data_IF_014508568322
#
_entry.id   IF_014508568322
#
_cell.length_a   1.000
_cell.length_b   1.000
_cell.length_c   1.000
_cell.angle_alpha   90.00
_cell.angle_beta   90.00
_cell.angle_gamma   90.00
#
_symmetry.space_group_name_H-M   'P 1'
#
loop_
_entity.id
_entity.type
_entity.pdbx_description
1 polymer ?
#
# COMPACT_ATOMS: atom_id res chain seq x y z
N UNK A 1 -17.82 -11.80 8.65
CA UNK A 1 -18.48 -10.23 8.39
C UNK A 1 -19.14 -10.34 7.08
N UNK A 2 -20.45 -9.58 7.14
CA UNK A 2 -21.19 -9.98 6.26
C UNK A 2 -21.32 -9.52 4.75
N UNK A 3 -21.44 -10.18 4.00
CA UNK A 3 -21.19 -10.37 2.67
C UNK A 3 -21.82 -8.95 2.01
N UNK A 4 -23.18 -8.59 2.24
CA UNK A 4 -23.54 -7.10 1.94
C UNK A 4 -22.79 -5.81 2.70
N UNK A 5 -22.15 -6.05 3.72
CA UNK A 5 -20.92 -4.83 4.40
C UNK A 5 -19.43 -5.00 3.66
N UNK A 6 -18.90 -6.73 2.99
CA UNK A 6 -18.28 -6.25 2.34
C UNK A 6 -18.07 -5.81 1.12
N UNK A 7 -19.55 -6.16 0.23
CA UNK A 7 -19.95 -5.29 -0.59
C UNK A 7 -19.62 -3.70 -1.20
N UNK A 8 -20.46 -3.14 0.03
CA UNK A 8 -20.11 -1.67 0.56
C UNK A 8 -19.19 -1.15 0.74
N UNK A 9 -18.61 -1.71 1.63
CA UNK A 9 -17.02 -1.24 1.35
C UNK A 9 -16.23 -1.57 0.51
N UNK A 10 -16.56 -2.76 -0.21
CA UNK A 10 -15.99 -2.65 -2.11
C UNK A 10 -16.01 -1.78 -2.24
N UNK A 11 -17.17 -1.34 -3.37
CA UNK A 11 -17.74 -0.02 -3.59
C UNK A 11 -16.71 1.39 -3.19
N UNK A 12 -17.47 1.44 -1.95
CA UNK A 12 -16.67 2.38 -1.38
C UNK A 12 -15.55 2.77 -1.85
N UNK A 13 -14.52 1.70 -1.57
CA UNK A 13 -12.88 1.96 -1.78
C UNK A 13 -12.69 2.27 -3.03
N UNK A 14 -13.43 1.59 -3.94
CA UNK A 14 -13.20 1.42 -5.20
C UNK A 14 -13.64 2.82 -5.55
N UNK A 15 -14.55 3.40 -5.35
CA UNK A 15 -15.08 5.10 -5.59
C UNK A 15 -13.56 5.99 -4.90
N UNK A 16 -13.53 5.80 -3.62
CA UNK A 16 -12.08 6.25 -3.19
C UNK A 16 -10.74 6.14 -3.84
N UNK A 17 -10.49 5.08 -4.50
CA UNK A 17 -9.31 4.84 -5.28
C UNK A 17 -9.49 5.71 -6.68
N UNK A 18 -10.89 5.29 -6.75
CA UNK A 18 -10.66 6.63 -8.19
C UNK A 18 -10.66 7.87 -8.39
N UNK A 19 -11.16 8.26 -7.14
CA UNK A 19 -10.80 9.92 -6.70
C UNK A 19 -9.93 10.11 -6.64
N UNK A 20 -8.60 9.69 -5.87
CA UNK A 20 -7.69 9.47 -5.37
C UNK A 20 -6.43 9.78 -7.03
N UNK A 21 -7.11 8.91 -8.05
CA UNK A 21 -6.25 8.67 -9.40
C UNK A 21 -7.12 10.00 -9.83
N UNK A 22 -7.50 10.48 -9.84
CA UNK A 22 -8.13 11.94 -10.60
C UNK A 22 -7.53 13.01 -9.99
N UNK A 23 -7.24 12.95 -8.28
CA UNK A 23 -7.02 14.26 -8.02
C UNK A 23 -5.37 13.69 -7.58
N UNK A 24 -4.80 12.96 -8.06
CA UNK A 24 -3.71 12.42 -7.61
C UNK A 24 -2.25 13.83 -8.03
N UNK A 25 -2.75 14.76 -9.37
CA UNK A 25 -1.80 15.94 -9.53
C UNK A 25 -1.69 17.31 -8.78
N UNK A 26 -2.99 16.84 -7.49
CA UNK A 26 -2.72 18.22 -6.61
C UNK A 26 -2.07 17.73 -5.31
N UNK A 27 -1.31 16.58 -5.36
CA UNK A 27 -0.54 15.53 -4.45
C UNK A 27 0.55 16.69 -3.82
N UNK A 28 1.05 17.33 -4.85
CA UNK A 28 2.11 18.07 -4.67
C UNK A 28 2.00 19.32 -3.54
N UNK A 29 0.83 19.86 -3.32
CA UNK A 29 0.52 21.07 -2.33
C UNK A 29 0.32 20.48 -1.23
N UNK A 30 0.57 19.04 -0.68
CA UNK A 30 0.81 18.42 0.47
C UNK A 30 2.30 18.49 1.22
N UNK A 31 3.20 19.03 0.24
CA UNK A 31 4.57 19.22 1.03
C UNK A 31 4.90 20.24 2.23
N UNK A 32 4.01 20.73 1.64
CA UNK A 32 3.99 21.91 2.43
C UNK A 32 3.42 21.38 4.19
N UNK A 33 2.94 20.68 4.17
CA UNK A 33 2.36 20.34 5.46
C UNK A 33 3.12 18.73 6.41
N UNK A 34 4.73 18.65 5.87
CA UNK A 34 5.59 18.42 6.74
C UNK A 34 5.47 16.64 6.90
N UNK A 35 5.32 16.51 7.66
CA UNK A 35 5.01 14.61 7.95
C UNK A 35 3.93 14.54 7.73
N UNK A 36 3.04 15.35 7.99
CA UNK A 36 1.77 15.27 7.62
C UNK A 36 0.96 15.52 5.97
N UNK A 37 2.07 15.83 5.39
CA UNK A 37 1.94 15.90 4.19
C UNK A 37 2.37 14.58 3.43
N UNK A 38 3.39 14.22 3.95
CA UNK A 38 4.08 12.83 3.64
C UNK A 38 2.99 11.52 3.96
N UNK A 39 2.46 11.28 5.27
CA UNK A 39 1.62 10.65 5.64
C UNK A 39 0.23 10.55 4.88
N UNK A 40 -0.78 11.93 3.99
CA UNK A 40 -1.46 11.99 2.88
C UNK A 40 -0.67 11.44 1.77
N UNK A 41 -0.24 12.00 1.25
CA UNK A 41 0.43 11.69 0.21
C UNK A 41 0.56 10.01 -0.41
N UNK A 42 1.50 9.52 0.86
CA UNK A 42 1.26 8.02 1.17
C UNK A 42 0.51 7.19 1.04
N UNK A 43 -0.85 7.42 1.77
CA UNK A 43 -1.93 7.13 1.51
C UNK A 43 -2.84 7.20 0.45
N UNK A 44 -2.67 8.52 -0.14
CA UNK A 44 -3.51 8.44 -1.19
C UNK A 44 -2.69 7.88 -2.34
N UNK A 45 -1.39 8.01 -2.42
CA UNK A 45 -0.95 7.34 -3.64
C UNK A 45 -0.70 5.77 -3.60
N UNK A 46 -1.28 5.24 -2.72
CA UNK A 46 -1.12 3.85 -2.58
C UNK A 46 -2.24 3.37 -3.03
N UNK A 47 -3.52 4.12 -2.67
CA UNK A 47 -4.94 3.85 -2.95
C UNK A 47 -4.82 3.78 -4.07
N UNK A 48 -4.07 5.02 -5.15
CA UNK A 48 -3.92 5.18 -6.40
C UNK A 48 -3.48 3.94 -7.58
N UNK A 49 -4.04 2.77 -7.71
CA UNK A 49 -3.75 1.54 -8.26
C UNK A 49 -2.03 1.69 -9.72
N UNK A 50 -1.61 2.76 -10.17
CA UNK A 50 -0.53 3.09 -10.67
C UNK A 50 0.30 4.20 -10.20
N UNK A 51 0.33 4.18 -9.18
CA UNK A 51 1.43 5.08 -8.85
C UNK A 51 2.69 4.60 -7.61
N UNK A 52 3.80 4.44 -7.93
CA UNK A 52 5.19 4.52 -7.42
C UNK A 52 5.10 5.36 -6.52
N UNK A 53 4.39 6.77 -6.09
CA UNK A 53 4.32 7.41 -5.32
C UNK A 53 4.67 6.91 -3.80
N UNK A 54 4.47 6.12 -3.47
CA UNK A 54 4.75 5.83 -1.87
C UNK A 54 6.37 5.71 -1.49
N UNK A 55 7.39 5.24 -2.44
CA UNK A 55 9.13 5.08 -2.68
C UNK A 55 9.38 6.48 -3.09
N UNK A 56 8.87 6.88 -4.03
CA UNK A 56 9.36 8.24 -4.35
C UNK A 56 9.13 9.45 -3.00
N UNK A 57 8.16 9.33 -2.39
CA UNK A 57 8.09 10.28 -1.25
C UNK A 57 9.33 9.51 0.02
N UNK A 58 9.42 8.18 0.31
CA UNK A 58 9.94 8.16 1.15
C UNK A 58 11.30 8.61 0.83
N UNK A 59 12.03 8.32 -0.67
CA UNK A 59 13.30 8.86 -1.10
C UNK A 59 13.11 10.17 -0.96
N UNK A 60 12.42 10.93 -1.18
CA UNK A 60 12.41 12.76 -1.53
C UNK A 60 12.36 12.87 -0.06
N UNK A 61 11.66 12.73 0.84
CA UNK A 61 11.08 12.92 2.66
C UNK A 61 12.48 13.22 3.15
N UNK A 62 13.36 12.21 3.11
CA UNK A 62 15.06 11.50 3.48
C UNK A 62 15.65 12.46 2.70
N UNK A 63 15.61 13.51 1.87
CA UNK A 63 16.43 14.50 1.60
C UNK A 63 16.08 15.91 2.70
N UNK A 64 15.25 15.69 3.07
CA UNK A 64 14.11 16.88 4.28
C UNK A 64 13.98 16.19 5.83
N UNK A 65 14.10 15.19 6.11
CA UNK A 65 13.65 14.56 6.85
C UNK A 65 14.45 13.45 7.49
N UNK A 66 14.51 12.64 8.93
CA UNK A 66 15.47 12.17 9.26
C UNK A 66 14.55 10.90 8.54
N UNK A 67 15.79 9.63 7.73
CA UNK A 67 15.11 8.33 6.90
C UNK A 67 14.16 7.58 7.65
N UNK A 68 14.41 7.29 8.98
CA UNK A 68 13.30 6.62 9.58
C UNK A 68 12.65 7.43 9.81
N UNK A 69 12.37 8.44 10.18
CA UNK A 69 10.92 8.88 11.03
C UNK A 69 10.07 9.05 9.50
N UNK A 70 10.84 9.31 8.33
CA UNK A 70 10.41 10.02 6.72
C UNK A 70 9.91 8.14 6.29
N UNK A 71 10.56 7.17 6.42
CA UNK A 71 9.79 6.07 5.70
C UNK A 71 8.72 5.40 6.90
N UNK A 72 8.80 5.76 8.34
CA UNK A 72 8.10 5.29 9.23
C UNK A 72 6.62 5.88 9.02
N UNK A 73 6.53 7.29 8.76
CA UNK A 73 5.36 8.18 8.46
C UNK A 73 4.95 7.61 7.14
N UNK A 74 5.24 7.21 6.13
CA UNK A 74 5.16 6.60 4.68
C UNK A 74 4.51 5.51 4.91
N UNK A 75 5.26 4.67 5.76
CA UNK A 75 4.83 3.17 5.85
C UNK A 75 2.92 3.10 6.49
N UNK A 76 3.20 4.46 7.43
CA UNK A 76 1.80 4.34 8.08
C UNK A 76 0.33 4.72 6.84
N UNK A 77 1.15 5.83 6.23
CA UNK A 77 -0.17 6.49 5.61
C UNK A 77 -0.52 5.34 3.97
N UNK A 78 0.71 4.47 3.63
CA UNK A 78 0.92 3.66 2.69
C UNK A 78 -0.41 2.27 3.16
N UNK A 79 0.26 1.95 4.39
CA UNK A 79 -0.91 0.99 4.83
C UNK A 79 -2.22 1.36 5.10
N UNK A 80 -2.33 2.70 5.91
CA UNK A 80 -4.33 3.72 5.55
C UNK A 80 -4.43 3.24 4.01
N UNK A 81 -3.95 3.44 2.89
CA UNK A 81 -4.22 3.41 1.63
C UNK A 81 -4.71 2.05 1.27
N UNK A 82 -3.84 0.87 1.81
CA UNK A 82 -3.65 -0.30 1.42
C UNK A 82 -5.27 -1.17 1.63
N UNK A 83 -5.66 -0.54 2.80
CA UNK A 83 -6.79 -0.83 3.74
C UNK A 83 -7.84 -0.58 2.58
N UNK A 84 -8.38 -0.16 1.52
CA UNK A 84 -8.90 -0.11 0.24
C UNK A 84 -8.74 -0.99 -0.31
N UNK A 85 -7.48 -1.49 -0.96
CA UNK A 85 -7.23 -2.74 -1.72
C UNK A 85 -7.74 -3.86 -1.25
N UNK A 86 -7.33 -4.03 0.20
CA UNK A 86 -8.15 -5.05 1.25
C UNK A 86 -9.31 -5.04 0.88
N UNK A 87 -10.56 -4.26 1.17
CA UNK A 87 -11.93 -4.27 0.66
C UNK A 87 -12.56 -4.51 -0.37
N UNK A 88 -11.84 -3.91 -1.19
CA UNK A 88 -12.04 -4.78 -2.45
C UNK A 88 -11.47 -5.63 -2.97
N UNK A 89 -10.48 -6.45 -2.67
CA UNK A 89 -10.41 -8.07 -2.59
C UNK A 89 -11.56 -8.75 -1.94
N UNK A 90 -11.52 -8.57 -1.02
CA UNK A 90 -12.73 -8.83 0.15
C UNK A 90 -14.03 -9.04 -0.17
N UNK A 91 -14.55 -7.76 -1.01
CA UNK A 91 -16.04 -7.60 -1.85
C UNK A 91 -15.99 -8.54 -2.92
N UNK A 92 -14.40 -8.61 -3.55
CA UNK A 92 -14.13 -9.43 -4.94
C UNK A 92 -14.42 -10.94 -4.68
N UNK A 93 -14.30 -11.27 -3.64
CA UNK A 93 -14.23 -12.68 -3.23
C UNK A 93 -15.53 -13.57 -3.62
N UNK A 94 -16.24 -13.54 -3.70
CA UNK A 94 -17.51 -14.25 -4.03
C UNK A 94 -17.60 -13.94 -5.16
N UNK A 95 -17.27 -13.18 -6.33
CA UNK A 95 -17.65 -13.17 -7.62
C UNK A 95 -15.92 -13.18 -9.23
N UNK A 96 -14.91 -13.54 -8.30
CA UNK A 96 -14.05 -13.70 -9.05
C UNK A 96 -14.17 -15.49 -9.76
N UNK A 97 -13.93 -15.53 -10.95
CA UNK A 97 -14.01 -16.55 -11.27
C UNK A 97 -12.75 -17.67 -11.12
N UNK A 98 -13.05 -19.19 -11.32
CA UNK A 98 -11.84 -20.15 -10.86
C UNK A 98 -10.97 -19.43 -12.37
N UNK A 99 -9.82 -18.83 -12.01
CA UNK A 99 -8.84 -17.98 -12.90
C UNK A 99 -7.65 -18.95 -12.32
N UNK A 100 -6.58 -19.28 -12.83
CA UNK A 100 -5.09 -19.69 -12.78
C UNK A 100 -4.63 -18.58 -11.46
N UNK A 101 -4.80 -17.51 -11.70
CA UNK A 101 -4.26 -16.69 -10.84
C UNK A 101 -4.73 -16.64 -9.69
N UNK A 102 -6.20 -16.54 -9.06
CA UNK A 102 -6.82 -16.77 -7.98
C UNK A 102 -6.36 -18.27 -7.12
N UNK A 103 -6.35 -19.76 -8.15
CA UNK A 103 -5.67 -20.80 -7.64
C UNK A 103 -4.68 -20.59 -7.30
N UNK A 104 -3.55 -19.69 -7.72
CA UNK A 104 -2.12 -19.43 -7.16
C UNK A 104 -2.17 -18.96 -5.97
N UNK A 105 -2.80 -17.75 -5.56
CA UNK A 105 -2.54 -17.09 -4.24
C UNK A 105 -3.22 -17.63 -3.48
N UNK A 106 -4.49 -18.10 -3.61
CA UNK A 106 -4.95 -19.10 -3.19
C UNK A 106 -4.18 -20.51 -2.13
N UNK A 107 -3.28 -20.60 -2.88
CA UNK A 107 -2.67 -21.94 -2.63
C UNK A 107 -1.21 -21.17 -1.99
N UNK A 108 -0.60 -20.09 -1.97
CA UNK A 108 0.38 -19.70 -1.16
C UNK A 108 -0.07 -18.81 -0.28
N UNK A 109 -1.45 -18.69 0.22
CA UNK A 109 -2.30 -18.01 1.42
C UNK A 109 -2.41 -19.26 2.18
N UNK A 110 -2.68 -20.20 1.45
CA UNK A 110 -3.33 -21.31 2.45
C UNK A 110 -1.93 -21.81 3.13
N UNK A 111 -0.63 -21.79 1.94
CA UNK A 111 0.66 -23.00 2.79
C UNK A 111 1.19 -21.82 3.59
N UNK A 112 1.48 -20.55 3.84
CA UNK A 112 2.00 -19.56 4.49
C UNK A 112 1.55 -18.08 4.36
N UNK A 113 0.67 -17.72 4.77
CA UNK A 113 -0.48 -16.38 4.09
C UNK A 113 0.68 -15.17 5.02
N UNK A 114 0.88 -15.73 5.99
CA UNK A 114 2.04 -14.35 6.63
C UNK A 114 3.11 -14.26 5.54
N UNK A 115 4.07 -14.77 5.61
CA UNK A 115 5.71 -14.90 4.07
C UNK A 115 4.90 -14.48 3.17
N UNK A 116 3.81 -14.95 2.59
CA UNK A 116 2.97 -14.42 1.48
C UNK A 116 2.95 -12.63 1.34
N UNK A 117 1.87 -12.27 2.48
CA UNK A 117 1.98 -11.07 2.55
C UNK A 117 3.11 -10.20 2.89
N UNK A 118 3.90 -10.87 3.91
CA UNK A 118 5.41 -9.57 3.76
C UNK A 118 6.18 -9.75 2.53
N UNK A 119 6.62 -11.08 2.12
CA UNK A 119 6.81 -11.19 0.69
C UNK A 119 6.59 -10.00 -0.40
N UNK A 120 5.10 -10.19 -0.41
CA UNK A 120 4.59 -9.19 -1.27
C UNK A 120 4.62 -7.84 -1.20
N UNK A 121 4.55 -7.20 0.13
CA UNK A 121 4.85 -6.68 1.06
C UNK A 121 5.89 -5.59 0.52
N UNK A 122 7.34 -6.32 0.60
CA UNK A 122 8.47 -5.99 0.39
C UNK A 122 8.88 -6.03 -1.10
N UNK A 123 8.71 -6.31 -1.96
CA UNK A 123 9.00 -6.69 -2.98
C UNK A 123 8.05 -5.25 -3.84
N UNK A 124 9.14 -4.37 -4.60
CA UNK A 124 8.76 -3.13 -5.49
C UNK A 124 7.29 -3.52 -6.68
N UNK A 125 6.35 -3.20 -5.83
CA UNK A 125 5.08 -3.60 -7.41
C UNK A 125 5.24 -2.30 -7.60
N UNK A 126 5.07 -1.76 -9.26
CA UNK A 126 4.78 -0.68 -9.67
C UNK A 126 3.26 -0.56 -10.19
N UNK A 127 2.45 -1.92 -10.06
CA UNK A 127 1.18 -2.13 -10.73
C UNK A 127 0.00 -1.76 -9.98
N UNK A 128 0.13 -2.92 -8.46
CA UNK A 128 -0.73 -2.72 -7.38
C UNK A 128 0.09 -3.30 -6.48
N UNK A 129 -0.46 -2.90 -5.09
CA UNK A 129 -0.28 -3.72 -3.61
C UNK A 129 -1.07 -4.82 -3.52
N UNK A 130 -0.22 -5.55 -4.59
CA UNK A 130 -1.25 -7.29 -4.30
C UNK A 130 -1.46 -7.65 -3.32
N UNK A 131 -0.23 -7.74 -1.86
CA UNK A 131 -0.68 -8.05 -1.06
C UNK A 131 -1.91 -7.79 -0.08
N UNK A 132 -2.70 -6.51 -0.14
CA UNK A 132 -3.67 -6.01 0.11
C UNK A 132 -5.18 -7.02 -0.34
N UNK A 133 -4.98 -6.65 -2.45
CA UNK A 133 -5.82 -7.62 -2.72
C UNK A 133 -5.53 -8.94 -2.63
N UNK A 134 -4.67 -9.86 -2.18
CA UNK A 134 -4.68 -11.12 -1.97
C UNK A 134 -4.62 -11.29 -0.61
N UNK A 135 -5.07 -10.76 0.57
CA UNK A 135 -5.49 -10.49 1.32
C UNK A 135 -6.91 -10.53 1.60
N UNK A 136 -7.73 -9.59 0.69
CA UNK A 136 -8.86 -9.41 0.89
C UNK A 136 -9.67 -10.51 0.63
N UNK A 137 -9.32 -10.86 -1.04
CA UNK A 137 -9.62 -12.00 -1.60
C UNK A 137 -9.76 -13.66 -0.81
N UNK A 138 -8.79 -13.77 0.05
CA UNK A 138 -8.56 -14.68 0.49
C UNK A 138 -9.58 -14.73 2.04
N UNK A 139 -10.02 -13.49 2.39
CA UNK A 139 -10.32 -13.11 3.55
C UNK A 139 -9.53 -13.10 5.18
N UNK A 140 -8.22 -12.72 4.91
CA UNK A 140 -7.21 -12.62 5.79
C UNK A 140 -7.57 -11.86 6.99
N UNK A 141 -7.29 -12.66 8.18
CA UNK A 141 -7.62 -11.60 9.29
C UNK A 141 -7.18 -10.10 8.98
N UNK A 142 -7.57 -9.20 9.19
CA UNK A 142 -7.39 -7.79 8.61
C UNK A 142 -6.01 -7.45 9.66
N UNK A 143 -5.92 -7.57 11.09
CA UNK A 143 -5.10 -7.23 11.79
C UNK A 143 -4.09 -7.60 11.43
N UNK A 144 -4.41 -8.90 11.18
CA UNK A 144 -2.34 -9.81 10.73
C UNK A 144 -2.12 -9.14 9.70
N UNK A 145 -3.07 -8.95 8.63
CA UNK A 145 -2.45 -8.56 7.27
C UNK A 145 -2.01 -6.71 7.90
N UNK A 146 -2.93 -5.61 8.31
CA UNK A 146 -1.65 -4.61 8.98
C UNK A 146 -0.58 -4.51 9.63
N UNK A 147 -0.36 -5.86 10.44
CA UNK A 147 0.72 -5.93 10.95
C UNK A 147 1.63 -6.25 10.32
N UNK A 148 1.69 -7.23 9.49
CA UNK A 148 2.57 -7.74 8.47
C UNK A 148 3.28 -7.04 7.37
N UNK A 149 2.00 -6.44 6.57
CA UNK A 149 2.01 -5.27 6.19
C UNK A 149 2.97 -4.01 5.95
N UNK A 150 2.60 -3.90 7.22
CA UNK A 150 3.60 -2.60 7.70
C UNK A 150 4.91 -2.75 7.78
N UNK A 151 5.64 -4.06 8.68
CA UNK A 151 6.91 -4.25 8.59
C UNK A 151 7.31 -4.45 7.22
N UNK A 152 7.07 -5.12 6.30
CA UNK A 152 7.08 -5.17 4.91
C UNK A 152 7.39 -3.84 4.37
N UNK A 153 6.72 -3.46 4.43
CA UNK A 153 6.55 -2.01 3.67
C UNK A 153 7.60 -0.99 4.31
N UNK A 154 7.95 -1.11 5.66
CA UNK A 154 8.81 -0.37 6.35
C UNK A 154 10.13 -0.32 6.10
N UNK A 155 10.60 -1.90 5.93
CA UNK A 155 11.79 -2.35 5.20
C UNK A 155 12.11 -1.93 3.81
N UNK A 156 11.38 -1.70 3.13
CA UNK A 156 11.19 -1.38 2.03
C UNK A 156 11.46 0.11 1.73
N UNK A 157 10.16 0.57 2.39
CA UNK A 157 10.57 2.59 2.42
C UNK A 157 11.70 2.75 3.18
N UNK A 158 12.55 2.11 4.05
CA UNK A 158 13.80 2.72 4.96
C UNK A 158 14.76 2.73 3.89
N UNK A 159 15.07 1.14 2.93
CA UNK A 159 16.07 1.02 1.67
C UNK A 159 15.93 2.51 0.64
N UNK A 160 14.26 2.50 0.28
CA UNK A 160 14.12 3.75 -0.44
C UNK A 160 14.52 5.50 -0.12
N UNK A 161 14.16 5.51 1.37
CA UNK A 161 15.09 6.49 2.27
C UNK A 161 16.33 6.66 1.93
N UNK A 162 16.90 5.53 2.47
CA UNK A 162 18.57 5.38 2.77
C UNK A 162 19.10 6.30 1.08
N UNK A 163 18.52 5.13 0.04
CA UNK A 163 18.81 5.42 -1.39
C UNK A 163 18.84 6.57 -1.84
N UNK A 164 17.64 7.62 -1.32
CA UNK A 164 17.38 8.74 -1.90
C UNK A 164 17.88 10.16 -1.32
N UNK A 165 18.63 9.63 0.23
CA UNK A 165 19.34 10.21 1.14
C UNK A 165 20.73 10.53 0.45
N UNK A 166 21.47 8.76 0.51
CA UNK A 166 22.59 8.97 -0.51
C UNK A 166 22.80 9.86 -1.68
N UNK A 167 21.98 9.14 -2.91
CA UNK A 167 22.20 9.94 -3.78
C UNK A 167 22.15 11.29 -4.08
N UNK A 168 21.08 12.36 -3.00
CA UNK A 168 20.90 13.59 -2.43
C UNK A 168 22.46 14.59 -1.82
N UNK A 169 23.11 13.23 -1.29
CA UNK A 169 24.67 14.00 -0.54
C UNK A 169 25.38 13.77 -1.77
N UNK A 170 25.44 12.76 -2.77
CA UNK A 170 26.29 13.02 -3.65
C UNK A 170 26.09 13.67 -4.95
N UNK A 171 24.57 14.56 -5.04
CA UNK A 171 24.83 15.41 -5.72
C UNK A 171 24.55 16.83 -5.48
N UNK A 172 24.85 17.06 -3.88
CA UNK A 172 25.68 18.24 -3.26
C UNK A 172 26.50 18.47 -3.38
#
# INVERSE_FOLDING_TARGET
MDNKLQLILGVVSMGLMIIAFLYRNKLGQFKKYGYLGIFFISAIGNVAILSPAAPMIAGLGATIYHPLIASFITTLGAVTGELLSYFVGSATHSYLPHSDWNTKINHFMKINGKLTIFVLSIIPNPFFDLAGIAAGVTNYPLWEFIVISFFGKWIKFTLFALMGKKIYTMLK
#
